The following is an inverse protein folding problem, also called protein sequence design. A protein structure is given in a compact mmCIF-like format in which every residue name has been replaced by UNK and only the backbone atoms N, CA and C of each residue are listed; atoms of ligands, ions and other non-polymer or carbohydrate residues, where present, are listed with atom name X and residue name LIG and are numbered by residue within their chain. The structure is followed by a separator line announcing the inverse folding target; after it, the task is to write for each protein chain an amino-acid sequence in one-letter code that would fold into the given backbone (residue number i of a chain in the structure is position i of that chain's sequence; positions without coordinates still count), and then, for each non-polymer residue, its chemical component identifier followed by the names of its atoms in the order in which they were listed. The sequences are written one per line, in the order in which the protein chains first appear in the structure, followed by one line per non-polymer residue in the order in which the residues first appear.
data_IF_463730900138
#
_entry.id   IF_463730900138
#
_cell.length_a   1.000
_cell.length_b   1.000
_cell.length_c   1.000
_cell.angle_alpha   90.00
_cell.angle_beta   90.00
_cell.angle_gamma   90.00
#
_symmetry.space_group_name_H-M   'P 1'
#
loop_
_entity.id
_entity.type
_entity.pdbx_description
1 polymer ?
#
# COMPACT_ATOMS: atom_id res chain seq x y z
N UNK A 1 6.33 -23.94 -18.69
CA UNK A 1 5.41 -23.40 -18.38
C UNK A 1 5.43 -22.73 -16.94
N UNK A 2 6.12 -23.07 -16.11
CA UNK A 2 6.33 -22.66 -14.69
C UNK A 2 6.50 -20.90 -14.55
N UNK A 3 7.73 -20.66 -15.21
CA UNK A 3 7.54 -19.09 -15.51
C UNK A 3 6.84 -17.87 -15.71
N UNK A 4 5.67 -18.31 -16.70
CA UNK A 4 4.12 -17.94 -16.43
C UNK A 4 3.57 -17.47 -15.68
N UNK A 5 3.38 -19.49 -14.48
CA UNK A 5 2.51 -18.74 -13.31
C UNK A 5 3.54 -17.84 -11.99
N UNK A 6 4.69 -18.17 -12.23
CA UNK A 6 5.66 -17.21 -11.06
C UNK A 6 5.16 -15.74 -11.62
N UNK A 7 5.19 -15.70 -12.73
CA UNK A 7 4.96 -14.11 -13.15
C UNK A 7 3.62 -13.22 -12.70
N UNK A 8 2.78 -14.42 -12.96
CA UNK A 8 1.33 -13.89 -12.64
C UNK A 8 1.33 -13.86 -10.95
N UNK A 9 1.69 -14.31 -10.30
CA UNK A 9 1.61 -14.31 -8.86
C UNK A 9 2.78 -13.47 -7.97
N UNK A 10 3.77 -12.87 -8.78
CA UNK A 10 4.47 -11.90 -8.49
C UNK A 10 3.59 -10.81 -8.94
N UNK A 11 3.36 -10.67 -10.18
CA UNK A 11 1.84 -9.69 -10.62
C UNK A 11 1.17 -8.71 -9.42
N UNK A 12 0.76 -9.66 -8.78
CA UNK A 12 -0.12 -8.77 -7.80
C UNK A 12 0.12 -8.99 -5.97
N UNK A 13 1.46 -9.68 -5.80
CA UNK A 13 1.98 -9.15 -4.38
C UNK A 13 2.61 -8.32 -4.67
N UNK A 14 2.55 -7.20 -3.02
CA UNK A 14 3.92 -6.27 -3.11
C UNK A 14 5.15 -7.16 -3.06
N UNK A 15 6.03 -6.31 -3.28
CA UNK A 15 7.39 -6.95 -2.51
C UNK A 15 7.76 -6.59 -1.48
N UNK A 16 7.10 -5.32 -1.26
CA UNK A 16 7.11 -4.78 0.42
C UNK A 16 6.15 -4.13 1.04
N UNK A 17 5.75 -3.71 2.32
CA UNK A 17 4.53 -3.22 2.88
C UNK A 17 5.07 -2.49 3.46
N UNK A 18 5.04 -0.89 3.71
CA UNK A 18 5.34 -0.20 4.65
C UNK A 18 4.43 0.71 5.24
N UNK A 19 4.13 1.46 6.74
CA UNK A 19 3.24 1.45 7.72
C UNK A 19 3.06 3.12 7.64
N UNK A 20 2.03 4.14 7.95
CA UNK A 20 1.87 5.53 7.61
C UNK A 20 1.02 5.60 8.81
N UNK A 21 0.94 6.77 9.00
CA UNK A 21 0.01 7.17 9.65
C UNK A 21 -1.18 8.51 8.53
N UNK A 22 -0.22 8.97 7.44
CA UNK A 22 -0.66 9.63 6.68
C UNK A 22 -0.61 8.93 5.24
N UNK A 23 -1.34 8.23 4.80
CA UNK A 23 -1.06 7.75 3.83
C UNK A 23 -1.57 8.15 1.74
N UNK A 24 -2.54 9.86 2.28
CA UNK A 24 -3.01 10.58 1.68
C UNK A 24 -1.73 11.30 1.43
N UNK A 25 -1.18 12.11 2.51
CA UNK A 25 0.06 13.08 2.30
C UNK A 25 1.72 12.31 1.80
N UNK A 26 1.45 10.87 1.78
CA UNK A 26 2.45 10.06 1.48
C UNK A 26 2.26 10.20 -0.21
N UNK A 27 1.30 9.92 -0.74
CA UNK A 27 0.68 9.63 -2.05
C UNK A 27 0.96 10.83 -2.83
N UNK A 28 0.56 12.15 -2.00
CA UNK A 28 0.63 13.40 -2.74
C UNK A 28 2.04 13.98 -2.71
N UNK A 29 2.96 13.16 -1.90
CA UNK A 29 4.60 13.91 -1.91
C UNK A 29 5.00 13.00 -2.76
N UNK A 30 4.89 11.52 -2.89
CA UNK A 30 5.35 10.63 -3.89
C UNK A 30 5.18 10.81 -5.03
N UNK A 31 3.70 11.43 -5.55
CA UNK A 31 3.43 11.32 -7.30
C UNK A 31 3.88 12.74 -7.30
N UNK A 32 3.96 14.07 -6.28
CA UNK A 32 4.52 15.24 -6.87
C UNK A 32 6.31 14.71 -6.94
N UNK A 33 6.95 13.93 -6.57
CA UNK A 33 8.37 13.24 -6.94
C UNK A 33 8.16 12.66 -7.93
N UNK A 34 7.12 12.31 -8.67
CA UNK A 34 7.45 11.63 -10.01
C UNK A 34 6.89 9.82 -9.85
N UNK A 35 6.71 9.74 -8.65
CA UNK A 35 6.17 7.82 -8.73
C UNK A 35 4.69 7.44 -9.17
N UNK A 36 4.99 6.38 -9.91
CA UNK A 36 3.63 6.27 -10.05
C UNK A 36 3.10 5.30 -9.53
N UNK A 37 1.61 4.61 -9.12
CA UNK A 37 0.58 4.76 -8.56
C UNK A 37 -0.14 3.32 -9.26
N UNK A 38 -0.43 2.27 -9.29
CA UNK A 38 -1.36 1.17 -9.82
C UNK A 38 -2.33 1.61 -9.24
N UNK A 39 -2.45 2.06 -7.75
CA UNK A 39 -3.65 1.93 -6.44
C UNK A 39 -3.49 2.81 -5.93
N UNK A 40 -4.71 4.47 -5.86
CA UNK A 40 -4.43 5.41 -5.09
C UNK A 40 -4.56 5.15 -3.52
N UNK A 41 -4.55 5.74 -2.66
CA UNK A 41 -5.10 5.61 -1.40
C UNK A 41 -6.65 4.95 -1.52
N UNK A 42 -7.01 3.87 -1.03
CA UNK A 42 -8.00 3.09 -1.23
C UNK A 42 -8.48 2.62 -0.08
N UNK A 43 -9.88 3.27 0.64
CA UNK A 43 -10.23 2.42 1.95
C UNK A 43 -10.77 1.20 1.61
N UNK A 44 -10.08 0.04 2.59
CA UNK A 44 -10.49 -1.18 2.73
C UNK A 44 -10.49 -1.93 4.50
N UNK A 45 -11.00 -2.92 4.54
CA UNK A 45 -11.25 -3.17 5.55
C UNK A 45 -10.45 -3.26 6.73
N UNK A 46 -10.38 -2.11 7.63
CA UNK A 46 -9.45 -1.77 9.03
C UNK A 46 -8.31 -0.99 8.18
N UNK A 47 -7.88 -0.50 6.93
CA UNK A 47 -6.83 0.35 6.74
C UNK A 47 -7.18 1.16 5.42
N UNK A 48 -6.87 1.66 5.36
CA UNK A 48 -6.41 2.47 3.82
C UNK A 48 -4.87 2.08 3.71
N UNK A 49 -5.08 1.79 2.24
CA UNK A 49 -3.62 1.82 1.22
C UNK A 49 -3.62 2.19 0.16
N UNK A 50 -2.26 2.54 -0.30
CA UNK A 50 -2.15 2.41 -1.66
C UNK A 50 -0.67 1.60 -2.29
N UNK A 51 -0.98 1.50 -3.22
CA UNK A 51 0.50 0.82 -4.15
C UNK A 51 0.72 1.58 -5.36
N UNK A 52 2.12 1.64 -4.89
CA UNK A 52 3.02 2.45 -5.93
C UNK A 52 3.83 1.64 -6.70
N UNK A 53 4.56 1.36 -7.74
CA UNK A 53 5.44 1.07 -8.71
C UNK A 53 6.73 1.27 -8.21
N UNK A 54 7.78 0.74 -8.03
CA UNK A 54 9.31 0.85 -7.87
C UNK A 54 10.16 1.11 -8.56
N UNK A 55 9.40 1.27 -10.64
CA UNK A 55 10.26 1.90 -11.55
C UNK A 55 10.84 -0.23 -12.02
N UNK A 56 10.77 -0.48 -11.07
CA UNK A 56 11.43 -1.94 -11.76
C UNK A 56 10.28 -3.24 -11.96
N UNK A 57 9.33 -2.89 -11.69
CA UNK A 57 8.23 -3.54 -11.66
C UNK A 57 7.81 -4.22 -10.37
N UNK A 58 8.32 -4.24 -9.29
CA UNK A 58 7.79 -4.68 -8.11
C UNK A 58 6.50 -3.11 -7.45
N UNK A 59 5.61 -4.27 -6.80
CA UNK A 59 4.80 -3.36 -6.12
C UNK A 59 5.34 -3.07 -4.93
N UNK A 60 5.19 -1.74 -4.30
CA UNK A 60 4.89 -1.45 -2.95
C UNK A 60 3.45 -0.68 -2.55
N UNK A 61 3.47 -1.86 -1.29
CA UNK A 61 2.22 -1.19 -0.45
C UNK A 61 2.34 -0.44 0.48
N UNK A 62 1.42 1.02 0.74
CA UNK A 62 1.98 1.83 1.94
C UNK A 62 -0.06 1.51 2.27
N UNK A 63 0.45 1.05 4.02
CA UNK A 63 -0.87 1.38 4.25
C UNK A 63 -0.58 2.21 5.97
N UNK A 64 -2.00 2.75 5.70
CA UNK A 64 -2.97 3.28 7.21
C UNK A 64 -3.13 2.73 7.84
N UNK A 65 -3.14 1.82 9.15
CA UNK A 65 -3.79 0.92 9.77
C UNK A 65 -5.05 1.97 10.28
N UNK A 66 -6.49 1.73 10.44
CA UNK A 66 -7.38 2.29 10.99
C UNK A 66 -7.11 1.84 12.53
N UNK A 67 -6.94 3.02 12.93
CA UNK A 67 -6.85 3.35 14.82
C UNK A 67 -8.16 2.49 14.94
N UNK A 68 -7.41 1.06 15.93
CA UNK A 68 -8.36 0.72 16.46
C UNK A 68 -8.68 1.51 18.05
N UNK A 69 -9.42 2.02 18.25
CA UNK A 69 -9.86 2.16 19.08
C UNK A 69 -10.04 1.61 20.44
N UNK A 70 -8.76 1.21 21.14
CA UNK A 70 -8.69 0.45 22.11
C UNK A 70 -9.43 1.59 23.24
N UNK A 71 -10.75 0.99 23.50
CA UNK A 71 -11.50 1.55 24.47
C UNK A 71 -10.95 0.88 25.89
N UNK A 72 -10.00 1.63 26.04
CA UNK A 72 -8.99 1.28 27.60
C UNK A 72 -9.93 2.94 28.46
N UNK A 73 -11.11 2.50 28.63
CA UNK A 73 -12.06 3.60 29.40
C UNK A 73 -13.08 3.29 29.67
N UNK A 74 -14.07 2.71 30.07
CA UNK A 74 -15.29 2.54 30.76
C UNK A 74 -15.68 2.34 31.89
N UNK A 75 -15.91 1.99 32.93
CA UNK A 75 -16.50 0.68 33.92
C UNK A 75 -15.61 -0.43 34.04
#
# INVERSE_FOLDING_TARGET
AKAYQEALFQQGQPAAMFFTDDVQGDYERMKAAGAEFKMPPTKVTGSTIAQANDTSGNLIQIAQLDRVRSGAGRR
#
